data_IF_220628382898
#
_entry.id   IF_220628382898
#
_cell.length_a   1.000
_cell.length_b   1.000
_cell.length_c   1.000
_cell.angle_alpha   90.00
_cell.angle_beta   90.00
_cell.angle_gamma   90.00
#
_symmetry.space_group_name_H-M   'P 1'
#
loop_
_entity.id
_entity.type
_entity.pdbx_description
1 polymer ?
#
# COMPACT_ATOMS: atom_id res chain seq x y z
N UNK A 1 -15.41 7.20 3.26
CA UNK A 1 -15.74 8.21 2.13
C UNK A 1 -16.31 7.79 1.22
N UNK A 2 -17.93 8.46 1.20
CA UNK A 2 -18.83 8.03 -0.16
C UNK A 2 -18.03 9.00 -1.26
N UNK A 3 -17.44 8.41 -2.31
CA UNK A 3 -17.18 9.08 -3.41
C UNK A 3 -18.29 8.85 -4.20
N UNK A 4 -18.86 9.93 -4.96
CA UNK A 4 -19.66 10.13 -6.60
C UNK A 4 -18.90 10.19 -7.48
N UNK A 5 -18.51 9.90 -8.02
CA UNK A 5 -18.19 9.36 -9.69
C UNK A 5 -19.65 10.02 -10.64
N UNK A 6 -19.54 11.08 -10.81
CA UNK A 6 -20.41 11.43 -12.37
C UNK A 6 -19.76 11.52 -13.25
N UNK A 7 -19.70 10.40 -13.70
CA UNK A 7 -19.31 10.27 -15.42
C UNK A 7 -20.07 11.33 -16.11
N UNK A 8 -19.43 12.09 -16.35
CA UNK A 8 -20.53 13.14 -17.41
C UNK A 8 -19.66 12.89 -18.93
N UNK A 9 -20.60 12.56 -19.67
CA UNK A 9 -20.02 12.40 -21.27
C UNK A 9 -20.29 14.27 -21.68
N UNK A 10 -19.23 15.08 -22.27
CA UNK A 10 -19.18 16.12 -22.73
C UNK A 10 -19.57 15.89 -24.04
N UNK A 11 -20.72 15.84 -25.07
CA UNK A 11 -20.67 16.01 -26.14
C UNK A 11 -20.77 17.09 -26.46
N UNK A 12 -19.89 18.09 -27.07
CA UNK A 12 -20.18 19.50 -27.67
C UNK A 12 -19.31 19.31 -29.07
N UNK A 13 -20.52 19.54 -29.72
CA UNK A 13 -21.03 19.84 -31.42
C UNK A 13 -21.09 21.34 -31.70
N UNK A 14 -19.95 21.49 -32.27
CA UNK A 14 -19.65 22.44 -34.00
C UNK A 14 -18.60 22.25 -34.42
N UNK A 15 -18.43 21.81 -36.03
CA UNK A 15 -17.82 21.50 -36.86
C UNK A 15 -16.43 22.68 -36.89
N UNK A 16 -15.28 22.58 -36.55
CA UNK A 16 -14.08 22.79 -37.22
C UNK A 16 -12.76 21.55 -36.82
N UNK A 17 -12.29 20.53 -38.25
CA UNK A 17 -11.49 18.80 -37.99
C UNK A 17 -10.70 19.19 -36.77
N UNK A 18 -10.84 19.00 -35.86
CA UNK A 18 -10.40 18.84 -34.54
C UNK A 18 -9.89 17.53 -34.73
N UNK A 19 -8.77 16.64 -34.73
CA UNK A 19 -7.80 15.11 -34.03
C UNK A 19 -8.93 15.38 -33.12
N UNK A 20 -10.01 13.75 -33.57
CA UNK A 20 -10.41 12.97 -32.53
C UNK A 20 -11.02 13.46 -31.13
N UNK A 21 -12.12 13.91 -30.59
CA UNK A 21 -12.60 14.08 -29.35
C UNK A 21 -12.41 12.91 -28.50
N UNK A 22 -11.21 12.78 -27.58
CA UNK A 22 -10.90 12.13 -26.64
C UNK A 22 -12.15 12.50 -25.97
N UNK A 23 -12.13 11.10 -25.36
CA UNK A 23 -13.27 11.39 -24.03
C UNK A 23 -12.45 12.02 -23.03
N UNK A 24 -13.35 13.25 -22.67
CA UNK A 24 -12.46 13.77 -21.28
C UNK A 24 -13.18 13.40 -20.01
N UNK A 25 -12.58 12.31 -18.98
CA UNK A 25 -13.25 11.59 -18.06
C UNK A 25 -13.07 12.83 -17.09
N UNK A 26 -14.20 12.97 -16.23
CA UNK A 26 -13.78 14.22 -15.20
C UNK A 26 -14.12 13.36 -14.03
N UNK A 27 -13.67 13.59 -13.03
CA UNK A 27 -13.32 12.89 -11.60
C UNK A 27 -13.31 14.06 -10.55
N UNK A 28 -14.87 14.26 -9.81
CA UNK A 28 -14.96 15.15 -8.65
C UNK A 28 -14.41 14.68 -7.71
N UNK A 29 -13.48 15.06 -6.71
CA UNK A 29 -13.03 14.61 -5.23
C UNK A 29 -13.85 16.20 -4.42
N UNK A 30 -14.77 15.62 -3.49
CA UNK A 30 -14.82 16.33 -2.51
C UNK A 30 -14.46 16.56 -1.08
N UNK A 31 -14.13 17.20 -0.33
CA UNK A 31 -13.47 17.53 0.89
C UNK A 31 -14.41 16.85 1.84
N UNK A 32 -15.92 17.15 1.83
CA UNK A 32 -16.64 17.04 3.19
C UNK A 32 -17.03 17.45 3.76
N UNK A 33 -16.93 16.92 5.05
CA UNK A 33 -17.02 17.26 6.14
C UNK A 33 -15.83 17.88 7.15
N UNK A 34 -14.27 17.69 6.10
CA UNK A 34 -13.33 17.75 6.40
C UNK A 34 -12.59 18.46 5.85
N UNK A 35 -11.54 19.70 6.45
CA UNK A 35 -10.52 19.89 5.61
C UNK A 35 -9.87 19.05 5.30
N UNK A 36 -8.90 18.75 4.28
CA UNK A 36 -8.37 18.30 3.41
C UNK A 36 -6.32 18.43 2.94
N UNK A 37 -5.87 17.72 2.85
CA UNK A 37 -4.72 18.03 2.79
C UNK A 37 -3.77 17.06 2.75
N UNK A 38 -3.13 16.92 1.49
CA UNK A 38 -1.91 15.74 0.71
C UNK A 38 -2.54 14.47 0.87
N UNK A 39 -3.87 14.18 0.95
CA UNK A 39 -4.84 13.47 1.05
C UNK A 39 -4.88 12.14 -0.13
N UNK A 40 -4.41 10.48 0.35
CA UNK A 40 -4.32 9.66 -0.64
C UNK A 40 -5.92 9.71 -1.29
N UNK A 41 -5.52 9.83 -2.79
CA UNK A 41 -6.84 9.67 -3.36
C UNK A 41 -7.31 8.46 -3.87
N UNK A 42 -8.27 7.56 -4.25
CA UNK A 42 -8.45 6.46 -4.62
C UNK A 42 -9.52 6.33 -5.57
N UNK A 43 -10.53 6.04 -6.62
CA UNK A 43 -11.40 5.97 -6.97
C UNK A 43 -11.08 4.41 -8.09
N UNK A 44 -12.44 3.77 -8.17
CA UNK A 44 -12.34 2.82 -9.30
C UNK A 44 -12.68 3.65 -10.57
N UNK A 45 -11.93 2.51 -11.63
CA UNK A 45 -11.91 3.17 -13.13
C UNK A 45 -13.38 2.31 -13.42
N UNK A 46 -13.90 3.21 -14.47
CA UNK A 46 -14.94 2.74 -15.18
C UNK A 46 -14.51 1.61 -16.55
N UNK A 47 -15.42 0.51 -16.17
CA UNK A 47 -15.30 -0.43 -17.12
C UNK A 47 -15.00 -0.23 -18.34
N UNK A 48 -15.25 0.83 -19.05
CA UNK A 48 -15.33 1.15 -20.38
C UNK A 48 -13.99 1.87 -20.72
N UNK A 49 -13.02 2.44 -19.62
CA UNK A 49 -11.75 2.81 -19.65
C UNK A 49 -10.75 1.40 -19.43
N UNK A 50 -10.39 0.65 -21.09
CA UNK A 50 -9.89 -0.23 -21.10
C UNK A 50 -8.64 0.57 -21.57
N UNK A 51 -7.22 -0.20 -20.58
CA UNK A 51 -5.60 0.75 -20.31
C UNK A 51 -4.63 -0.74 -19.58
N UNK A 52 -3.74 -0.95 -20.28
CA UNK A 52 -2.71 -1.30 -19.80
C UNK A 52 -1.96 -0.64 -18.83
N UNK A 53 -2.23 -1.07 -17.59
CA UNK A 53 -1.64 -0.02 -16.14
C UNK A 53 -0.29 -0.24 -15.99
N UNK A 54 0.25 -1.01 -16.66
CA UNK A 54 2.02 -1.36 -16.84
C UNK A 54 2.55 -0.27 -17.81
N UNK A 55 1.81 0.16 -18.44
CA UNK A 55 2.24 1.19 -19.85
C UNK A 55 2.12 2.05 -20.09
N UNK A 56 1.02 2.93 -19.30
CA UNK A 56 0.30 4.06 -18.85
C UNK A 56 0.29 5.07 -17.85
N UNK A 57 0.51 5.98 -18.13
CA UNK A 57 0.66 7.04 -17.12
C UNK A 57 -0.53 7.89 -17.27
N UNK A 58 -1.20 7.90 -15.76
CA UNK A 58 -2.49 9.12 -15.91
C UNK A 58 -2.14 10.10 -15.28
N UNK A 59 -2.46 11.15 -16.15
CA UNK A 59 -2.64 12.77 -15.75
C UNK A 59 -3.69 13.32 -15.84
N UNK A 60 -4.14 13.75 -14.16
CA UNK A 60 -5.15 14.70 -13.76
C UNK A 60 -4.85 16.03 -13.90
N UNK A 61 -5.80 16.48 -14.79
CA UNK A 61 -5.26 18.26 -14.75
C UNK A 61 -6.99 19.01 -13.83
N UNK A 62 -6.54 19.78 -12.99
CA UNK A 62 -7.54 20.47 -12.32
C UNK A 62 -7.98 21.42 -13.61
N UNK A 63 -9.29 21.06 -13.46
CA UNK A 63 -9.92 22.36 -14.02
C UNK A 63 -10.94 23.76 -13.43
N UNK A 64 -11.03 23.30 -12.04
CA UNK A 64 -11.71 24.46 -11.48
C UNK A 64 -10.73 25.39 -10.48
N UNK A 65 -9.18 24.95 -10.70
CA UNK A 65 -8.19 25.74 -9.82
C UNK A 65 -7.26 26.80 -11.15
N UNK A 66 -7.26 27.63 -11.16
CA UNK A 66 -6.44 28.77 -12.39
C UNK A 66 -5.49 28.30 -11.83
N UNK A 67 -4.45 28.15 -12.43
CA UNK A 67 -2.89 27.78 -12.28
C UNK A 67 -2.52 26.72 -10.71
N UNK A 68 -3.30 25.51 -10.97
CA UNK A 68 -3.04 24.60 -10.38
C UNK A 68 -2.23 23.55 -11.73
N UNK A 69 -0.97 22.55 -10.96
CA UNK A 69 -0.21 21.90 -11.89
C UNK A 69 -1.29 20.47 -12.00
N UNK A 70 -0.86 19.76 -13.12
CA UNK A 70 -1.24 18.87 -13.03
C UNK A 70 -0.73 17.74 -12.11
N UNK A 71 -0.72 16.89 -11.86
CA UNK A 71 -0.65 15.30 -11.29
C UNK A 71 -0.88 14.18 -11.93
N UNK A 72 0.10 13.46 -11.47
CA UNK A 72 0.03 12.33 -11.39
C UNK A 72 -0.77 11.32 -10.99
N UNK A 73 -1.34 10.38 -11.81
CA UNK A 73 -2.47 9.65 -11.24
C UNK A 73 -1.48 8.07 -11.62
N UNK A 74 -1.56 7.05 -10.61
CA UNK A 74 -1.59 5.75 -11.17
C UNK A 74 -2.50 4.69 -10.80
N UNK A 75 -2.54 3.81 -12.05
CA UNK A 75 -3.85 2.95 -12.02
C UNK A 75 -3.02 1.35 -11.26
N UNK A 76 -3.57 1.22 -10.61
CA UNK A 76 -3.27 -0.22 -9.29
C UNK A 76 -4.09 -1.30 -9.82
N UNK A 77 -3.74 -2.56 -10.53
CA UNK A 77 -4.30 -3.09 -10.64
C UNK A 77 -5.11 -4.27 -9.69
N UNK A 78 -6.03 -4.86 -9.28
CA UNK A 78 -6.87 -5.43 -8.69
C UNK A 78 -8.04 -6.31 -9.03
N UNK A 79 -8.94 -6.68 -8.34
CA UNK A 79 -9.81 -7.09 -8.63
C UNK A 79 -10.82 -6.34 -9.30
N UNK A 80 -10.67 -4.98 -8.71
CA UNK A 80 -10.69 -3.93 -10.03
C UNK A 80 -9.96 -2.74 -10.08
N UNK A 81 -9.49 -1.94 -11.17
CA UNK A 81 -8.68 -1.40 -10.90
C UNK A 81 -8.81 -0.29 -10.78
N UNK A 82 -8.19 0.36 -9.78
CA UNK A 82 -8.08 1.95 -9.17
C UNK A 82 -7.40 2.87 -9.84
N UNK A 83 -7.34 3.95 -9.76
CA UNK A 83 -6.71 4.92 -10.39
C UNK A 83 -6.22 5.77 -8.47
N UNK A 84 -5.00 6.14 -8.82
CA UNK A 84 -4.57 6.36 -7.16
C UNK A 84 -4.07 7.90 -7.66
N UNK A 85 -3.64 8.56 -6.50
CA UNK A 85 -3.22 10.01 -6.81
C UNK A 85 -3.08 10.96 -5.57
N UNK A 86 -2.64 11.77 -5.30
CA UNK A 86 -2.40 12.75 -4.34
C UNK A 86 -3.14 13.43 -4.73
N UNK A 87 -3.54 14.60 -3.59
CA UNK A 87 -4.45 16.05 -3.52
C UNK A 87 -3.36 17.05 -3.53
N UNK A 88 -2.83 17.55 -4.75
CA UNK A 88 -1.70 18.48 -4.47
C UNK A 88 -2.10 20.09 -3.54
N UNK A 89 -3.20 20.34 -3.65
CA UNK A 89 -3.41 21.62 -2.75
C UNK A 89 -4.57 21.17 -1.97
N UNK A 90 -4.71 21.88 -0.47
CA UNK A 90 -5.47 21.43 0.40
C UNK A 90 -7.12 22.07 -0.17
N UNK A 91 -8.33 21.35 0.26
CA UNK A 91 -9.21 21.69 -0.15
C UNK A 91 -9.93 21.73 1.44
N UNK A 92 -10.83 23.05 1.57
CA UNK A 92 -11.52 23.35 3.05
C UNK A 92 -12.24 22.62 2.90
N UNK A 93 -13.20 21.71 4.15
CA UNK A 93 -14.46 21.55 4.57
C UNK A 93 -15.16 22.13 3.15
N UNK A 94 -16.30 21.14 2.95
CA UNK A 94 -17.88 21.99 1.93
C UNK A 94 -16.68 21.92 0.33
N UNK A 95 -15.54 22.58 0.06
CA UNK A 95 -15.18 22.63 -1.11
C UNK A 95 -14.91 21.32 -2.10
N UNK A 96 -14.66 21.43 -3.56
CA UNK A 96 -14.62 20.45 -4.33
C UNK A 96 -13.32 20.85 -4.99
N UNK A 97 -13.30 20.23 -6.02
CA UNK A 97 -11.77 20.00 -7.02
C UNK A 97 -12.30 19.16 -7.81
N UNK A 98 -12.36 18.78 -9.27
CA UNK A 98 -12.59 18.22 -10.71
C UNK A 98 -11.65 18.14 -11.43
N UNK A 99 -10.82 17.44 -11.58
CA UNK A 99 -9.68 16.54 -12.37
C UNK A 99 -10.28 16.20 -13.87
N UNK A 100 -9.91 17.06 -15.00
CA UNK A 100 -10.02 16.13 -16.27
C UNK A 100 -8.36 15.15 -16.20
N UNK A 101 -8.90 14.09 -16.73
CA UNK A 101 -8.43 12.99 -16.61
C UNK A 101 -7.86 12.35 -18.00
N UNK A 102 -6.68 12.39 -18.12
CA UNK A 102 -6.14 12.07 -19.50
C UNK A 102 -4.94 10.93 -19.11
N UNK A 103 -5.00 9.84 -20.48
CA UNK A 103 -3.85 8.63 -20.47
C UNK A 103 -2.73 8.98 -21.14
N UNK A 104 -1.94 8.48 -21.21
CA UNK A 104 -0.68 9.24 -21.93
C UNK A 104 0.36 7.75 -21.54
N UNK A 105 0.46 7.29 -22.86
CA UNK A 105 2.10 6.06 -22.80
C UNK A 105 2.92 6.25 -21.92
N UNK A 106 2.97 4.99 -21.23
CA UNK A 106 4.65 5.21 -20.29
C UNK A 106 5.16 4.32 -19.97
N UNK A 107 6.34 3.79 -20.17
CA UNK A 107 7.18 2.76 -20.34
C UNK A 107 8.08 2.62 -18.95
N UNK A 108 8.42 3.77 -17.96
CA UNK A 108 8.92 4.32 -17.21
C UNK A 108 8.49 3.64 -15.97
N UNK A 109 9.32 2.98 -15.36
CA UNK A 109 8.79 2.91 -14.20
C UNK A 109 9.16 4.06 -12.93
N UNK A 110 7.59 4.44 -12.54
CA UNK A 110 8.63 5.60 -11.60
C UNK A 110 9.28 5.12 -10.28
N UNK A 111 9.11 6.47 -9.54
CA UNK A 111 10.37 6.29 -8.23
C UNK A 111 9.75 5.47 -7.04
N UNK A 112 8.51 4.59 -7.01
CA UNK A 112 8.12 4.06 -6.43
C UNK A 112 8.10 2.29 -6.79
N UNK A 113 9.46 1.63 -6.35
CA UNK A 113 9.94 0.05 -6.34
C UNK A 113 9.21 -0.43 -5.48
N UNK A 114 8.56 -2.02 -5.88
CA UNK A 114 8.56 -3.16 -4.96
C UNK A 114 9.49 -4.29 -5.73
N UNK A 115 9.99 -4.79 -4.96
CA UNK A 115 10.79 -5.56 -5.17
C UNK A 115 10.87 -6.77 -4.30
N UNK A 116 11.12 -8.42 -5.17
CA UNK A 116 10.94 -9.49 -4.37
C UNK A 116 12.51 -10.21 -4.55
N UNK A 117 12.97 -9.99 -3.12
CA UNK A 117 14.29 -11.07 -3.14
C UNK A 117 13.68 -13.06 -2.70
N UNK A 118 15.02 -13.82 -2.09
CA UNK A 118 14.75 -14.49 -1.64
C UNK A 118 14.00 -14.31 0.18
N UNK A 119 14.87 -13.66 0.45
CA UNK A 119 14.45 -13.07 1.98
C UNK A 119 13.15 -12.38 2.33
N UNK A 120 13.57 -11.79 1.38
CA UNK A 120 12.29 -10.42 1.90
C UNK A 120 11.72 -9.56 0.67
N UNK A 121 10.51 -8.72 0.66
CA UNK A 121 9.87 -7.87 -0.12
C UNK A 121 10.28 -6.38 0.25
N UNK A 122 10.50 -5.22 -0.44
CA UNK A 122 10.88 -4.39 -0.14
C UNK A 122 10.27 -2.85 -0.97
N UNK A 123 9.81 -2.21 0.04
CA UNK A 123 9.35 -0.77 -0.84
C UNK A 123 10.14 0.22 -0.95
N UNK A 124 11.09 0.51 -2.27
CA UNK A 124 11.57 1.94 -2.05
C UNK A 124 10.98 3.58 -2.99
N UNK A 125 11.64 4.28 -2.62
CA UNK A 125 11.64 5.85 -3.11
C UNK A 125 13.06 5.85 -3.88
N UNK A 126 12.85 5.90 -5.37
CA UNK A 126 14.34 6.11 -5.50
C UNK A 126 15.58 4.87 -5.53
N UNK A 127 16.38 5.54 -4.74
CA UNK A 127 17.27 4.64 -4.15
C UNK A 127 16.71 4.15 -2.38
N UNK A 128 16.20 5.32 -1.83
CA UNK A 128 15.47 4.98 -0.50
C UNK A 128 14.93 3.85 -0.20
N UNK A 129 15.59 3.18 1.06
CA UNK A 129 14.48 2.22 1.32
C UNK A 129 13.11 2.74 2.44
N UNK A 130 11.79 2.39 2.26
CA UNK A 130 10.96 2.53 3.07
C UNK A 130 10.68 1.38 3.33
N UNK A 131 10.66 0.45 3.39
CA UNK A 131 10.44 -1.10 4.36
C UNK A 131 10.36 -1.83 4.17
N UNK A 132 10.57 -2.68 4.89
CA UNK A 132 11.32 -4.25 4.74
C UNK A 132 10.01 -5.25 4.96
N UNK A 133 9.68 -6.38 4.54
CA UNK A 133 9.17 -7.27 4.96
C UNK A 133 9.73 -8.62 4.73
N UNK A 134 9.71 -9.11 5.47
CA UNK A 134 10.92 -10.52 6.01
C UNK A 134 10.28 -12.09 6.05
N UNK A 135 10.91 -12.78 4.91
CA UNK A 135 9.77 -14.01 4.57
C UNK A 135 10.40 -15.03 4.86
N UNK A 136 11.99 -14.13 5.45
CA UNK A 136 13.14 -15.41 6.44
C UNK A 136 13.32 -14.71 7.56
N UNK A 137 13.89 -15.28 8.75
CA UNK A 137 14.40 -14.89 9.77
C UNK A 137 15.89 -13.69 9.09
N UNK A 138 15.46 -12.90 10.13
CA UNK A 138 16.73 -12.01 10.21
C UNK A 138 17.85 -12.13 10.63
N UNK A 139 18.89 -11.15 10.20
CA UNK A 139 20.15 -11.91 10.77
C UNK A 139 20.44 -11.82 11.96
N UNK A 140 19.98 -11.23 12.71
CA UNK A 140 20.08 -11.05 14.44
C UNK A 140 19.17 -12.19 14.87
N UNK A 141 18.44 -12.93 14.11
CA UNK A 141 17.62 -14.69 14.73
C UNK A 141 18.75 -15.53 15.51
N UNK A 142 20.09 -15.65 14.36
CA UNK A 142 20.92 -16.62 14.60
C UNK A 142 21.82 -16.46 16.30
N UNK A 143 21.61 -15.10 16.83
CA UNK A 143 22.51 -14.72 18.03
C UNK A 143 21.36 -14.90 19.11
N UNK A 144 20.52 -15.25 18.83
CA UNK A 144 19.22 -15.77 20.08
C UNK A 144 18.65 -16.89 19.93
N UNK A 145 17.84 -17.29 21.07
CA UNK A 145 17.46 -18.93 20.96
C UNK A 145 16.46 -18.80 20.03
N UNK A 146 16.27 -20.51 19.07
CA UNK A 146 15.82 -21.25 18.46
C UNK A 146 14.89 -20.30 17.89
N UNK A 147 13.68 -20.61 19.79
CA UNK A 147 12.56 -20.31 19.46
C UNK A 147 12.03 -18.73 18.95
N UNK A 148 13.27 -17.65 19.40
CA UNK A 148 13.06 -16.34 18.46
C UNK A 148 13.01 -16.85 17.08
N UNK A 149 13.39 -17.31 16.11
CA UNK A 149 13.60 -17.42 14.69
C UNK A 149 11.57 -17.08 14.37
N UNK A 150 11.50 -16.04 13.36
CA UNK A 150 10.67 -15.58 12.91
C UNK A 150 10.63 -15.27 11.47
N UNK A 151 9.64 -15.14 10.74
CA UNK A 151 9.17 -14.48 9.62
C UNK A 151 7.69 -13.87 9.85
N UNK A 152 6.98 -12.80 8.71
CA UNK A 152 5.73 -12.74 8.68
C UNK A 152 5.67 -10.93 9.41
N UNK A 153 6.63 -10.51 9.62
CA UNK A 153 6.57 -8.74 9.65
C UNK A 153 7.62 -7.98 8.92
N UNK A 154 7.53 -6.75 9.29
CA UNK A 154 7.76 -5.44 9.08
C UNK A 154 8.97 -5.16 9.41
N UNK A 155 10.01 -5.15 8.90
CA UNK A 155 11.12 -4.40 9.79
C UNK A 155 12.81 -4.59 8.62
N UNK A 156 13.38 -2.68 8.42
CA UNK A 156 12.49 -1.77 9.44
C UNK A 156 11.51 -1.00 8.54
N UNK A 157 10.87 -0.35 9.06
CA UNK A 157 10.82 0.78 8.13
C UNK A 157 10.97 2.09 8.72
N UNK A 158 11.53 3.11 7.51
CA UNK A 158 12.01 3.99 7.86
C UNK A 158 11.60 5.21 7.58
N UNK A 159 11.45 6.53 8.43
CA UNK A 159 11.28 7.99 8.37
C UNK A 159 12.24 7.64 6.81
N UNK A 160 11.65 9.50 6.03
CA UNK A 160 12.07 10.05 4.69
C UNK A 160 13.46 10.53 5.11
N UNK A 161 13.87 10.61 6.27
CA UNK A 161 15.36 10.91 6.89
C UNK A 161 16.27 9.66 7.07
N UNK A 162 15.40 8.28 6.74
CA UNK A 162 16.23 6.52 6.67
C UNK A 162 16.42 6.52 8.22
N UNK A 163 15.93 7.02 9.33
CA UNK A 163 15.42 6.64 10.44
C UNK A 163 15.16 5.24 10.66
N UNK A 164 15.13 4.19 11.22
CA UNK A 164 14.25 2.86 11.92
C UNK A 164 12.94 3.76 12.83
N UNK A 165 12.05 3.40 12.53
CA UNK A 165 10.72 3.65 13.17
C UNK A 165 10.48 2.58 13.93
N UNK A 166 11.26 1.20 13.45
CA UNK A 166 10.72 -0.27 14.54
C UNK A 166 12.37 -0.60 14.79
N UNK A 167 11.68 -1.69 16.10
CA UNK A 167 13.19 -2.56 16.59
C UNK A 167 13.12 -4.12 16.06
N UNK A 168 14.04 -4.79 16.41
CA UNK A 168 14.29 -5.89 16.10
C UNK A 168 15.20 -7.04 17.11
N UNK A 169 14.76 -7.55 17.78
CA UNK A 169 15.16 -8.31 18.71
C UNK A 169 16.66 -7.53 19.69
N UNK A 170 15.57 -6.83 20.54
CA UNK A 170 16.10 -5.88 21.91
C UNK A 170 16.86 -6.50 22.70
N UNK A 171 18.37 -6.23 23.11
CA UNK A 171 19.14 -7.45 23.78
C UNK A 171 17.88 -7.91 25.46
N UNK A 172 17.10 -6.67 25.48
CA UNK A 172 16.30 -7.55 26.90
C UNK A 172 14.88 -7.75 26.59
N UNK A 173 14.48 -7.74 25.33
CA UNK A 173 13.30 -8.38 25.21
C UNK A 173 13.53 -8.87 23.84
N UNK A 174 14.02 -10.17 23.42
CA UNK A 174 14.42 -10.41 21.69
C UNK A 174 12.99 -11.10 21.48
N UNK A 175 11.72 -11.20 22.32
CA UNK A 175 10.76 -11.47 21.11
C UNK A 175 10.01 -10.20 20.69
N UNK A 176 10.47 -9.03 21.18
CA UNK A 176 10.05 -7.70 20.43
C UNK A 176 10.59 -7.48 18.99
N UNK A 177 9.56 -7.08 18.23
CA UNK A 177 9.61 -6.91 16.47
C UNK A 177 9.10 -6.11 16.09
N UNK A 178 9.46 -5.72 14.66
CA UNK A 178 8.77 -4.42 14.10
C UNK A 178 7.26 -4.22 14.23
N UNK A 179 6.74 -4.66 12.75
CA UNK A 179 5.33 -4.54 12.79
C UNK A 179 4.48 -5.63 12.17
N UNK A 180 3.34 -6.49 13.06
CA UNK A 180 2.88 -7.18 12.80
C UNK A 180 1.76 -7.34 13.79
N UNK A 181 0.69 -8.24 13.54
CA UNK A 181 -0.79 -8.35 14.77
C UNK A 181 -0.07 -9.76 15.59
N UNK A 182 0.13 -9.25 17.08
CA UNK A 182 0.45 -10.02 17.99
C UNK A 182 -0.16 -10.91 18.59
N UNK A 183 -1.73 -10.59 18.40
CA UNK A 183 -3.01 -11.50 19.00
C UNK A 183 -2.65 -12.27 20.08
N UNK A 184 -2.33 -12.09 21.03
CA UNK A 184 -1.54 -11.86 22.06
C UNK A 184 -2.44 -12.73 23.78
N UNK A 185 -3.43 -12.83 23.21
CA UNK A 185 -4.59 -13.64 23.89
C UNK A 185 -6.00 -14.42 23.08
N UNK A 186 -5.33 -15.36 22.29
CA UNK A 186 -6.15 -15.91 21.54
C UNK A 186 -6.79 -17.31 21.78
N UNK A 187 -8.03 -17.67 21.76
CA UNK A 187 -8.01 -19.20 21.54
C UNK A 187 -8.79 -20.47 20.78
N UNK A 188 -8.46 -20.94 20.73
CA UNK A 188 -8.53 -21.66 19.17
C UNK A 188 -8.43 -23.61 19.71
N UNK A 189 -9.66 -24.35 19.28
CA UNK A 189 -9.89 -25.56 20.39
C UNK A 189 -9.38 -25.36 21.39
N UNK A 190 -10.09 -24.91 22.32
CA UNK A 190 -10.06 -24.75 23.58
C UNK A 190 -8.65 -24.74 24.30
N UNK A 191 -7.62 -24.08 23.25
CA UNK A 191 -6.04 -24.03 24.02
C UNK A 191 -5.97 -22.45 23.59
N UNK A 192 -5.11 -22.21 24.54
CA UNK A 192 -5.07 -20.46 24.58
C UNK A 192 -3.31 -20.51 24.49
N UNK A 193 -3.31 -19.70 22.92
CA UNK A 193 -2.18 -18.89 22.49
C UNK A 193 -1.79 -17.71 22.39
N UNK A 194 -0.74 -17.45 21.81
CA UNK A 194 0.04 -15.64 21.76
C UNK A 194 1.43 -16.09 20.83
N UNK A 195 0.75 -15.12 20.08
CA UNK A 195 1.68 -15.25 18.60
C UNK A 195 2.57 -13.72 18.90
N UNK A 196 2.26 -13.01 19.99
CA UNK A 196 3.45 -12.61 20.46
C UNK A 196 4.91 -12.77 21.44
N UNK A 197 4.39 -13.64 22.68
CA UNK A 197 5.30 -14.31 23.18
C UNK A 197 6.17 -15.67 22.73
N UNK A 198 6.53 -15.36 21.81
CA UNK A 198 7.56 -16.73 21.21
C UNK A 198 8.39 -18.16 22.16
N UNK A 199 8.68 -17.13 23.60
CA UNK A 199 8.98 -18.50 24.24
C UNK A 199 8.60 -19.27 24.81
N UNK A 200 7.01 -18.81 25.29
CA UNK A 200 5.49 -19.54 25.33
C UNK A 200 5.85 -20.32 24.18
N UNK A 201 5.87 -20.96 23.33
CA UNK A 201 5.78 -21.44 21.97
C UNK A 201 4.57 -22.23 21.99
N UNK A 202 3.35 -21.19 22.26
CA UNK A 202 2.41 -21.36 22.07
C UNK A 202 1.74 -21.30 20.26
N UNK A 203 2.25 -20.21 19.94
CA UNK A 203 2.00 -19.57 18.71
C UNK A 203 2.85 -19.16 17.55
N UNK A 204 3.12 -19.16 16.62
CA UNK A 204 4.17 -18.68 15.32
C UNK A 204 2.96 -17.79 14.12
N UNK A 205 3.90 -16.95 14.03
CA UNK A 205 3.27 -16.47 12.67
C UNK A 205 4.81 -16.99 11.47
N UNK A 206 4.56 -17.12 10.63
CA UNK A 206 4.92 -17.64 8.98
C UNK A 206 4.49 -17.05 7.58
N UNK A 207 5.33 -16.31 7.25
CA UNK A 207 5.55 -16.39 5.62
C UNK A 207 4.99 -16.39 4.77
N UNK A 208 3.81 -17.39 4.23
CA UNK A 208 3.33 -18.51 2.65
C UNK A 208 3.85 -17.99 1.77
N UNK A 209 3.71 -16.82 0.91
CA UNK A 209 3.35 -16.66 -0.27
C UNK A 209 3.60 -14.83 -0.45
N UNK A 210 4.19 -14.58 -1.72
CA UNK A 210 4.05 -13.27 -2.21
C UNK A 210 2.82 -12.70 -2.77
N UNK A 211 2.54 -12.24 -3.42
CA UNK A 211 1.47 -11.75 -4.41
C UNK A 211 1.61 -10.82 -5.12
N UNK A 212 0.84 -10.10 -5.77
CA UNK A 212 0.75 -8.91 -6.55
C UNK A 212 2.00 -8.06 -5.88
N UNK A 213 2.99 -7.54 -6.88
CA UNK A 213 4.39 -6.48 -6.78
C UNK A 213 3.91 -5.04 -7.67
N UNK A 214 3.53 -4.14 -7.47
CA UNK A 214 3.08 -2.62 -8.36
C UNK A 214 3.89 -1.84 -7.58
N UNK A 215 4.73 -1.23 -8.78
CA UNK A 215 5.84 -0.54 -8.79
C UNK A 215 5.35 0.84 -10.04
N UNK A 216 5.38 2.30 -9.10
CA UNK A 216 5.33 3.16 -10.61
C UNK A 216 5.47 4.44 -9.79
N UNK A 217 4.59 5.59 -10.31
CA UNK A 217 4.73 6.80 -9.45
C UNK A 217 4.35 7.78 -8.13
N UNK A 218 3.00 6.87 -8.26
CA UNK A 218 2.22 7.70 -6.94
C UNK A 218 2.25 6.24 -5.89
N UNK A 219 2.62 5.42 -6.17
CA UNK A 219 2.46 4.58 -4.85
C UNK A 219 3.83 2.61 -5.13
N UNK A 220 4.19 2.50 -4.45
CA UNK A 220 4.48 0.95 -4.42
C UNK A 220 3.54 0.62 -3.34
N UNK A 221 3.16 -0.69 -4.40
CA UNK A 221 2.63 -1.74 -3.34
C UNK A 221 2.96 -3.21 -3.37
N UNK A 222 3.28 -3.93 -2.39
CA UNK A 222 3.14 -5.76 -2.29
C UNK A 222 1.73 -6.29 -1.68
N UNK A 223 0.91 -7.50 -2.15
CA UNK A 223 0.29 -7.97 -1.18
C UNK A 223 1.47 -9.48 -0.72
N UNK A 224 0.96 -9.56 0.22
CA UNK A 224 1.54 -11.07 0.83
C UNK A 224 0.69 -11.70 1.90
N UNK A 225 0.91 -13.02 1.22
CA UNK A 225 0.04 -14.24 2.83
C UNK A 225 1.19 -14.93 4.17
N UNK A 226 0.04 -14.59 4.90
CA UNK A 226 1.25 -15.27 6.33
C UNK A 226 0.04 -15.90 6.95
N UNK A 227 0.70 -17.06 8.05
CA UNK A 227 -0.44 -17.68 8.64
C UNK A 227 -0.05 -17.83 10.21
N UNK A 228 -0.83 -17.72 10.90
CA UNK A 228 -1.03 -18.02 12.34
C UNK A 228 -0.71 -19.02 12.41
N UNK A 229 0.08 -20.00 13.24
CA UNK A 229 0.33 -21.75 13.97
C UNK A 229 -0.26 -21.73 15.51
N UNK A 230 -1.00 -22.99 15.28
CA UNK A 230 -0.93 -23.49 17.20
C UNK A 230 0.21 -24.12 16.70
N UNK A 231 1.00 -24.08 17.58
CA UNK A 231 2.90 -25.13 17.75
C UNK A 231 2.90 -25.42 19.07
N UNK A 232 1.82 -26.01 19.58
CA UNK A 232 1.33 -26.41 21.52
C UNK A 232 1.83 -28.12 20.82
N UNK A 233 2.06 -28.70 19.78
CA UNK A 233 2.77 -29.74 19.36
C UNK A 233 3.23 -29.92 18.03
N UNK A 234 4.45 -29.58 18.38
CA UNK A 234 5.71 -28.82 17.00
C UNK A 234 5.64 -29.52 16.15
N UNK A 235 5.27 -31.38 16.08
CA UNK A 235 4.88 -32.16 15.18
C UNK A 235 4.04 -32.23 14.14
N UNK A 236 3.46 -31.87 14.83
CA UNK A 236 2.41 -31.14 14.40
C UNK A 236 1.38 -29.59 14.15
N UNK A 237 1.97 -29.04 13.73
CA UNK A 237 1.37 -27.31 13.53
C UNK A 237 0.02 -27.40 12.98
N UNK A 238 -1.39 -26.44 13.83
CA UNK A 238 -2.28 -26.55 13.25
C UNK A 238 -2.61 -24.95 12.60
N UNK A 239 -3.26 -24.89 11.52
CA UNK A 239 -3.31 -23.25 10.72
C UNK A 239 -4.36 -23.06 11.66
N UNK A 240 -4.64 -21.87 12.52
CA UNK A 240 -5.11 -21.07 13.20
C UNK A 240 -6.02 -19.91 12.40
N UNK A 241 -5.25 -19.43 11.59
CA UNK A 241 -6.12 -17.88 11.23
C UNK A 241 -4.71 -17.96 9.39
N UNK A 242 -5.14 -17.80 8.37
CA UNK A 242 -5.37 -16.89 7.20
C UNK A 242 -4.55 -15.66 7.06
N UNK A 243 -3.77 -14.75 6.53
CA UNK A 243 -3.85 -13.73 7.17
C UNK A 243 -3.07 -12.87 5.86
N UNK A 244 -3.82 -12.01 4.57
CA UNK A 244 -3.36 -11.60 3.43
C UNK A 244 -2.88 -10.02 3.84
N UNK A 245 -2.12 -9.37 3.45
CA UNK A 245 -1.88 -8.01 4.34
C UNK A 245 -1.72 -7.30 2.36
N UNK A 246 -2.19 -6.45 2.56
CA UNK A 246 -1.66 -5.46 1.25
C UNK A 246 -1.16 -4.49 1.75
N UNK A 247 0.08 -3.98 1.36
CA UNK A 247 1.34 -2.53 2.42
C UNK A 247 1.21 -2.09 1.31
N UNK A 248 0.80 -0.82 1.15
CA UNK A 248 1.09 0.67 -0.02
C UNK A 248 1.56 1.68 0.72
N UNK A 249 2.87 1.89 0.17
CA UNK A 249 3.34 3.51 0.71
C UNK A 249 3.35 4.44 -0.67
N UNK A 250 2.80 5.83 0.18
CA UNK A 250 2.63 6.75 -0.98
C UNK A 250 3.65 7.84 -1.29
N UNK A 251 4.11 7.74 -2.57
CA UNK A 251 4.98 9.31 -3.11
C UNK A 251 4.56 10.27 -2.35
N UNK A 252 5.62 10.97 -1.29
CA UNK A 252 5.37 12.10 -0.82
C UNK A 252 5.27 13.34 -2.05
N UNK A 253 4.09 14.35 -1.57
CA UNK A 253 3.85 15.49 -2.01
C UNK A 253 4.98 16.85 -1.98
N UNK A 254 5.41 17.23 -2.42
CA UNK A 254 6.25 18.61 -2.35
C UNK A 254 7.11 18.34 -0.66
N UNK A 255 7.01 19.08 -0.06
CA UNK A 255 8.02 19.29 1.03
C UNK A 255 7.29 18.18 2.22
N UNK A 256 6.42 16.87 2.13
CA UNK A 256 6.26 16.47 3.14
C UNK A 256 6.84 15.27 4.42
N UNK A 257 6.87 15.69 5.64
CA UNK A 257 8.06 15.18 6.21
C UNK A 257 7.59 13.77 6.79
N UNK A 258 7.01 13.21 6.26
CA UNK A 258 6.48 11.69 6.47
C UNK A 258 6.25 10.96 4.80
N UNK A 259 6.17 9.51 5.66
CA UNK A 259 5.62 8.98 4.44
C UNK A 259 4.76 8.12 4.60
N UNK A 260 3.23 8.43 3.44
CA UNK A 260 2.37 7.82 4.01
C UNK A 260 2.03 5.80 3.83
N UNK A 261 1.66 5.20 4.72
CA UNK A 261 2.12 3.91 4.57
C UNK A 261 0.28 3.38 5.25
N UNK A 262 -0.26 2.73 4.15
CA UNK A 262 -1.39 1.68 4.19
C UNK A 262 -1.29 0.46 4.30
N UNK A 263 -1.54 -0.26 5.33
CA UNK A 263 -1.76 -1.66 5.61
C UNK A 263 -3.32 -2.36 5.70
N UNK A 264 -3.42 -2.89 4.66
CA UNK A 264 -4.61 -4.00 4.75
C UNK A 264 -4.49 -5.02 4.84
N UNK A 265 -4.97 -5.69 6.03
CA UNK A 265 -5.40 -7.09 6.88
C UNK A 265 -6.28 -7.73 6.26
N UNK A 266 -6.65 -8.38 5.64
CA UNK A 266 -7.65 -9.36 5.54
C UNK A 266 -7.43 -10.95 5.87
N UNK A 267 -8.35 -11.15 6.95
CA UNK A 267 -8.07 -12.27 7.74
C UNK A 267 -9.49 -13.34 7.81
N UNK A 268 -9.19 -14.59 7.41
CA UNK A 268 -9.83 -15.62 7.11
C UNK A 268 -9.14 -16.95 7.99
#
# INVERSE_FOLDING_TARGET
>A
MNFRVLAIVCLTGWTIASPVSAESWLIEVSAGNHDRQGTPLTCELPDSLKVDPTRTKVVLTPVDGAGLPPVEGQIVPGERDTLRWRLERPLKRGESRRYALRIEADASSGPMTCTESADHLEIRKGTRLVLRYLKTPGPEAAANEPYYSRTGYIHPLLTPLGHSVTGDYPADHPHQHGLFFAWTNTEFEGRKLNFWDQKGQTGRISYRSTGDLKSGGVVGQFTVSQRHEDITTPDSPKAVLDETWTVTAWMNQGDEKGTILDIVSRQV
#
